data_IF_190367962231
#
_entry.id   IF_190367962231
#
_cell.length_a   1.000
_cell.length_b   1.000
_cell.length_c   1.000
_cell.angle_alpha   90.00
_cell.angle_beta   90.00
_cell.angle_gamma   90.00
#
_symmetry.space_group_name_H-M   'P 1'
#
loop_
_entity.id
_entity.type
_entity.pdbx_description
1 polymer ?
#
# COMPACT_ATOMS: atom_id res chain seq x y z
N UNK A 1 2.45 20.07 -12.13
CA UNK A 1 3.89 20.28 -13.72
C UNK A 1 3.29 19.13 -14.75
N UNK A 2 3.03 19.84 -16.04
CA UNK A 2 3.10 18.46 -16.78
C UNK A 2 4.35 17.64 -16.60
N UNK A 3 4.04 16.80 -16.61
CA UNK A 3 5.57 15.84 -16.50
C UNK A 3 6.34 15.83 -17.62
N UNK A 4 5.29 15.59 -18.87
CA UNK A 4 5.86 15.02 -20.07
C UNK A 4 6.58 16.46 -20.81
N UNK A 5 6.33 17.50 -20.36
CA UNK A 5 7.01 18.46 -20.34
C UNK A 5 8.56 18.89 -19.80
N UNK A 6 8.09 17.99 -18.60
CA UNK A 6 9.60 17.94 -18.17
C UNK A 6 10.53 17.01 -18.19
N UNK A 7 10.09 15.98 -18.49
CA UNK A 7 11.20 15.20 -19.27
C UNK A 7 11.45 15.66 -20.60
N UNK A 8 10.82 16.00 -21.13
CA UNK A 8 11.48 16.85 -22.83
C UNK A 8 12.56 17.86 -22.22
N UNK A 9 11.80 19.09 -21.68
CA UNK A 9 12.99 20.06 -21.27
C UNK A 9 13.95 20.04 -19.90
N UNK A 10 14.12 18.94 -19.55
CA UNK A 10 14.85 19.14 -18.45
C UNK A 10 15.67 17.59 -17.94
N UNK A 11 16.14 16.89 -19.16
CA UNK A 11 16.06 15.26 -18.99
C UNK A 11 17.67 15.55 -17.72
N UNK A 12 19.06 16.27 -18.20
CA UNK A 12 19.79 16.10 -17.00
C UNK A 12 19.54 16.06 -15.66
N UNK A 13 18.60 17.30 -15.34
CA UNK A 13 18.00 17.49 -14.08
C UNK A 13 17.20 16.14 -13.31
N UNK A 14 16.76 15.76 -14.10
CA UNK A 14 15.75 14.32 -13.75
C UNK A 14 17.01 13.20 -13.46
N UNK A 15 18.06 12.68 -14.14
CA UNK A 15 18.42 11.73 -14.12
C UNK A 15 18.91 12.16 -12.75
N UNK A 16 19.55 13.54 -12.23
CA UNK A 16 20.26 13.96 -11.09
C UNK A 16 19.55 13.77 -10.29
N UNK A 17 18.01 14.36 -10.39
CA UNK A 17 16.91 13.59 -9.43
C UNK A 17 16.67 12.25 -8.53
N UNK A 18 16.67 11.46 -9.79
CA UNK A 18 16.30 10.11 -9.69
C UNK A 18 17.63 9.60 -8.86
N UNK A 19 18.77 9.85 -9.38
CA UNK A 19 20.06 9.05 -9.53
C UNK A 19 21.04 9.66 -7.90
N UNK A 20 20.26 10.84 -7.54
CA UNK A 20 20.80 11.25 -6.10
C UNK A 20 20.02 10.90 -5.06
N UNK A 21 18.93 10.43 -5.17
CA UNK A 21 18.06 9.53 -3.95
C UNK A 21 18.38 8.03 -4.07
N UNK A 22 19.04 7.23 -2.28
CA UNK A 22 19.31 5.85 -2.67
C UNK A 22 18.08 5.15 -2.62
N UNK A 23 16.91 5.72 -2.33
CA UNK A 23 16.03 4.84 -2.02
C UNK A 23 15.13 5.30 -3.93
N UNK A 24 15.80 5.48 -4.50
CA UNK A 24 15.20 5.53 -6.02
C UNK A 24 16.24 4.45 -6.32
N UNK A 25 17.44 5.33 -6.20
CA UNK A 25 18.51 3.52 -6.99
C UNK A 25 17.79 2.59 -6.44
N UNK A 26 17.43 2.28 -4.93
CA UNK A 26 17.72 0.54 -4.92
C UNK A 26 15.86 0.37 -5.26
N UNK A 27 15.11 1.39 -5.28
CA UNK A 27 13.91 0.89 -6.39
C UNK A 27 14.21 0.15 -7.84
N UNK A 28 14.96 0.82 -8.64
CA UNK A 28 15.28 0.57 -9.96
C UNK A 28 16.28 -1.18 -9.90
N UNK A 29 17.24 -0.96 -9.06
CA UNK A 29 17.56 -2.09 -8.39
C UNK A 29 16.96 -3.41 -8.03
N UNK A 30 15.99 -3.28 -7.59
CA UNK A 30 14.85 -4.36 -7.05
C UNK A 30 14.14 -4.91 -8.00
N UNK A 31 13.27 -3.77 -9.24
CA UNK A 31 13.04 -3.99 -9.94
C UNK A 31 13.39 -4.88 -11.04
N UNK A 32 14.83 -4.46 -11.35
CA UNK A 32 16.02 -4.86 -12.61
C UNK A 32 16.62 -5.98 -12.39
N UNK A 33 17.08 -5.32 -11.20
CA UNK A 33 18.23 -6.33 -10.52
C UNK A 33 17.76 -7.64 -10.03
N UNK A 34 16.55 -7.67 -9.71
CA UNK A 34 16.00 -9.23 -9.33
C UNK A 34 15.93 -10.07 -10.25
N UNK A 35 15.80 -9.53 -11.92
CA UNK A 35 15.89 -10.03 -12.70
C UNK A 35 16.72 -10.24 -13.57
N UNK A 36 18.26 -10.01 -13.21
CA UNK A 36 19.35 -10.06 -13.50
C UNK A 36 19.72 -8.72 -14.31
N UNK A 37 19.23 -7.51 -14.80
CA UNK A 37 18.89 -6.75 -16.01
C UNK A 37 18.97 -7.09 -17.11
N UNK A 38 17.93 -8.22 -17.23
CA UNK A 38 17.69 -8.60 -19.03
C UNK A 38 16.91 -8.42 -19.79
N UNK A 39 16.01 -7.75 -18.68
CA UNK A 39 14.44 -7.30 -19.36
C UNK A 39 15.14 -5.56 -20.15
N UNK A 40 16.35 -5.18 -20.03
CA UNK A 40 17.34 -4.54 -20.79
C UNK A 40 17.70 -4.40 -21.96
N UNK A 41 17.78 -5.66 -22.07
CA UNK A 41 18.32 -6.82 -23.67
C UNK A 41 16.64 -6.57 -24.33
N UNK A 42 15.65 -6.10 -23.99
CA UNK A 42 14.89 -6.56 -24.93
C UNK A 42 13.67 -4.82 -24.52
N UNK A 43 14.43 -3.29 -24.78
CA UNK A 43 14.19 -2.26 -24.17
C UNK A 43 12.69 -2.16 -25.01
N UNK A 44 12.40 -2.75 -25.90
CA UNK A 44 11.45 -2.24 -27.44
C UNK A 44 10.01 -2.30 -26.14
N UNK A 45 9.86 -3.62 -25.23
CA UNK A 45 8.64 -4.02 -24.42
C UNK A 45 8.65 -2.76 -23.33
N UNK A 46 9.68 -2.31 -22.65
CA UNK A 46 10.13 -1.41 -21.66
C UNK A 46 9.03 -0.21 -22.28
N UNK A 47 9.09 0.35 -23.13
CA UNK A 47 8.34 1.60 -23.43
C UNK A 47 6.98 1.59 -22.79
N UNK A 48 6.13 0.74 -22.66
CA UNK A 48 4.69 0.78 -22.07
C UNK A 48 5.02 0.76 -20.52
N UNK A 49 6.04 0.64 -20.05
CA UNK A 49 6.25 1.34 -18.51
C UNK A 49 6.96 2.39 -18.17
N UNK A 50 7.39 3.34 -19.23
CA UNK A 50 7.82 4.63 -19.41
C UNK A 50 6.99 5.61 -18.81
N UNK A 51 5.38 6.18 -18.38
CA UNK A 51 4.96 6.57 -17.30
C UNK A 51 4.50 6.16 -16.33
N UNK A 52 4.83 4.61 -15.69
CA UNK A 52 4.46 4.33 -14.63
C UNK A 52 5.70 4.43 -13.70
N UNK A 53 6.94 4.44 -14.33
CA UNK A 53 8.54 4.29 -13.71
C UNK A 53 8.44 5.87 -13.96
N UNK A 54 8.29 6.73 -14.97
CA UNK A 54 8.66 7.85 -14.63
C UNK A 54 7.82 8.54 -13.49
N UNK A 55 6.57 8.44 -13.17
CA UNK A 55 5.60 8.71 -12.02
C UNK A 55 6.07 8.31 -10.71
N UNK A 56 6.43 7.16 -10.88
CA UNK A 56 7.04 6.09 -9.87
C UNK A 56 8.40 7.41 -8.85
N UNK A 57 9.31 6.93 -10.00
CA UNK A 57 10.56 8.02 -10.14
C UNK A 57 10.44 9.49 -9.62
N UNK A 58 9.36 9.75 -10.03
CA UNK A 58 9.56 11.91 -9.85
C UNK A 58 8.31 11.76 -9.18
N UNK A 59 7.54 10.74 -8.00
CA UNK A 59 7.12 11.40 -7.11
C UNK A 59 7.98 12.15 -6.19
N UNK A 60 7.25 12.37 -5.18
CA UNK A 60 7.78 13.78 -4.13
C UNK A 60 7.78 12.12 -2.71
N UNK A 61 6.79 11.58 -2.96
CA UNK A 61 5.90 10.42 -1.93
C UNK A 61 6.69 9.02 -2.02
N UNK A 62 7.70 8.91 -0.95
CA UNK A 62 9.20 7.83 -0.99
C UNK A 62 7.54 6.54 -0.91
N UNK A 63 6.74 6.49 -1.10
CA UNK A 63 5.77 5.00 -0.96
C UNK A 63 5.73 4.66 -2.45
N UNK A 64 5.95 6.14 -3.32
CA UNK A 64 5.76 5.46 -4.80
C UNK A 64 6.74 4.83 -5.47
N UNK A 65 8.06 4.95 -5.04
CA UNK A 65 9.22 4.43 -5.52
C UNK A 65 9.89 3.43 -4.33
N UNK A 66 9.31 2.74 -3.28
CA UNK A 66 9.31 1.87 -2.15
C UNK A 66 8.55 0.34 -3.08
N UNK A 67 9.78 -0.41 -3.22
CA UNK A 67 9.79 -1.76 -3.65
C UNK A 67 8.64 -2.78 -3.07
N UNK A 68 8.47 -2.35 -1.38
CA UNK A 68 7.21 -2.94 -1.09
C UNK A 68 5.76 -2.08 -0.99
N UNK A 69 5.51 -1.32 -1.45
CA UNK A 69 4.43 -0.78 -1.45
C UNK A 69 3.85 -1.60 -3.38
N UNK A 70 2.41 -1.09 -3.24
CA UNK A 70 1.59 -1.82 -4.63
C UNK A 70 2.00 -0.61 -5.73
N UNK A 71 2.61 0.19 -5.66
CA UNK A 71 2.50 1.00 -6.71
C UNK A 71 3.75 0.56 -8.04
N UNK A 72 4.49 -0.51 -7.73
CA UNK A 72 4.91 -1.13 -8.77
C UNK A 72 4.37 -1.96 -9.89
N UNK A 73 3.00 -2.48 -9.19
CA UNK A 73 2.69 -3.61 -10.05
C UNK A 73 2.69 -3.37 -11.43
N UNK A 74 2.37 -2.20 -11.87
CA UNK A 74 2.10 -2.23 -13.35
C UNK A 74 3.36 -1.93 -14.12
N UNK A 75 4.00 -2.43 -13.61
CA UNK A 75 5.75 -2.73 -14.00
C UNK A 75 6.22 -4.11 -14.00
N UNK A 76 5.23 -5.20 -13.42
CA UNK A 76 5.62 -6.15 -12.78
C UNK A 76 5.66 -7.47 -14.77
N UNK A 77 4.24 -7.52 -14.94
CA UNK A 77 3.88 -7.92 -16.48
C UNK A 77 5.04 -7.51 -17.88
N UNK A 78 5.11 -6.00 -18.23
CA UNK A 78 5.96 -5.62 -18.90
C UNK A 78 7.64 -6.16 -18.77
N UNK A 79 8.14 -6.37 -17.97
CA UNK A 79 9.30 -6.64 -16.91
C UNK A 79 9.68 -8.16 -17.39
N UNK A 80 8.77 -8.87 -17.13
CA UNK A 80 8.19 -10.22 -16.74
C UNK A 80 8.66 -11.10 -18.56
N UNK A 81 8.34 -10.18 -19.46
CA UNK A 81 7.69 -10.36 -21.05
C UNK A 81 9.39 -10.12 -21.26
N UNK A 82 9.46 -8.99 -20.56
CA UNK A 82 11.24 -8.13 -21.68
C UNK A 82 12.10 -8.89 -21.20
N UNK A 83 12.00 -9.83 -19.68
CA UNK A 83 13.17 -10.66 -19.26
C UNK A 83 12.89 -11.91 -20.11
N UNK A 84 11.71 -12.37 -20.68
CA UNK A 84 12.00 -13.41 -20.83
C UNK A 84 12.01 -13.58 -22.53
N UNK A 85 11.82 -12.53 -23.30
CA UNK A 85 12.42 -12.02 -24.65
C UNK A 85 13.72 -11.58 -24.98
N UNK A 86 14.19 -11.14 -23.74
CA UNK A 86 15.42 -11.16 -23.50
C UNK A 86 16.79 -12.38 -22.95
N UNK A 87 16.20 -13.30 -22.38
CA UNK A 87 17.08 -14.46 -22.24
C UNK A 87 17.78 -15.37 -23.53
N UNK A 88 17.45 -14.72 -25.18
CA UNK A 88 18.20 -15.38 -26.06
C UNK A 88 19.94 -14.43 -25.97
N UNK A 89 19.53 -12.93 -25.69
CA UNK A 89 20.39 -11.80 -25.83
C UNK A 89 21.32 -12.43 -24.77
N UNK A 90 20.87 -12.64 -23.70
CA UNK A 90 21.84 -12.31 -22.60
C UNK A 90 22.77 -13.56 -22.63
N UNK A 91 21.81 -15.12 -23.18
CA UNK A 91 22.90 -16.31 -23.44
C UNK A 91 23.99 -15.00 -24.69
N UNK A 92 23.64 -15.04 -25.60
CA UNK A 92 24.57 -14.67 -26.51
C UNK A 92 26.08 -13.64 -25.81
N UNK A 93 25.36 -12.64 -25.23
CA UNK A 93 26.33 -12.15 -24.44
C UNK A 93 27.10 -12.82 -23.37
N UNK A 94 26.59 -13.58 -22.55
CA UNK A 94 27.53 -14.55 -22.12
C UNK A 94 28.35 -15.67 -22.52
N UNK A 95 28.19 -16.18 -24.03
CA UNK A 95 28.99 -16.77 -24.34
C UNK A 95 30.09 -15.87 -25.00
N UNK A 96 29.93 -14.47 -25.54
CA UNK A 96 30.51 -13.56 -26.20
C UNK A 96 31.81 -13.18 -24.97
N UNK A 97 31.11 -13.46 -23.80
CA UNK A 97 32.23 -12.96 -22.35
C UNK A 97 33.12 -14.40 -22.19
N UNK A 98 32.94 -15.60 -23.25
CA UNK A 98 33.73 -16.47 -23.09
C UNK A 98 33.20 -17.75 -22.03
N UNK A 99 32.09 -17.49 -21.65
CA UNK A 99 31.66 -18.15 -20.16
C UNK A 99 30.94 -19.54 -20.44
N UNK A 100 30.93 -20.66 -20.02
CA UNK A 100 30.98 -21.67 -20.49
C UNK A 100 29.13 -22.06 -20.55
N UNK A 101 28.60 -22.21 -21.46
CA UNK A 101 27.25 -22.56 -21.96
C UNK A 101 26.50 -22.92 -21.04
N UNK A 102 26.96 -23.75 -20.61
CA UNK A 102 26.37 -24.94 -19.26
C UNK A 102 25.82 -24.52 -18.17
N UNK A 103 26.69 -23.22 -17.69
CA UNK A 103 26.26 -22.41 -16.65
C UNK A 103 25.46 -21.32 -16.73
N UNK A 104 24.82 -20.96 -17.79
CA UNK A 104 24.39 -19.88 -18.16
C UNK A 104 22.59 -19.80 -17.33
N UNK A 105 21.86 -21.34 -17.62
CA UNK A 105 20.67 -21.55 -16.78
C UNK A 105 21.29 -22.03 -15.47
N UNK A 106 22.51 -22.95 -14.89
CA UNK A 106 22.12 -23.31 -13.31
C UNK A 106 22.04 -21.95 -13.01
N UNK A 107 23.20 -20.68 -13.30
CA UNK A 107 23.29 -19.20 -12.47
C UNK A 107 22.07 -18.30 -12.56
N UNK A 108 21.70 -18.51 -13.89
CA UNK A 108 20.42 -17.52 -14.13
C UNK A 108 19.37 -17.77 -13.04
N UNK A 109 18.81 -19.56 -13.07
CA UNK A 109 17.67 -20.09 -12.27
C UNK A 109 18.28 -20.00 -10.56
N UNK A 110 19.46 -20.26 -10.06
CA UNK A 110 19.35 -19.87 -8.82
C UNK A 110 19.83 -18.61 -8.49
N UNK A 111 20.61 -17.66 -9.27
CA UNK A 111 20.24 -16.09 -8.96
C UNK A 111 18.72 -15.87 -8.93
N UNK A 112 17.89 -16.28 -9.53
CA UNK A 112 16.15 -16.06 -9.51
C UNK A 112 15.68 -16.61 -7.98
N UNK A 113 16.19 -17.96 -7.87
CA UNK A 113 16.11 -18.65 -6.50
C UNK A 113 16.23 -17.57 -5.35
N UNK A 114 17.17 -17.25 -4.98
CA UNK A 114 18.19 -16.69 -4.34
C UNK A 114 17.48 -15.56 -3.68
N UNK A 115 17.35 -14.49 -4.98
CA UNK A 115 16.14 -13.50 -4.89
C UNK A 115 15.41 -13.54 -4.01
N UNK A 116 14.48 -14.66 -4.59
CA UNK A 116 13.19 -14.99 -4.20
C UNK A 116 13.45 -14.84 -2.44
N UNK A 117 13.98 -16.26 -2.32
CA UNK A 117 14.24 -16.83 -1.01
C UNK A 117 14.40 -15.34 -0.22
N UNK A 118 15.89 -14.35 -0.77
CA UNK A 118 16.13 -12.63 -0.07
C UNK A 118 14.87 -12.21 0.29
N UNK A 119 14.34 -11.90 -0.87
CA UNK A 119 13.44 -10.59 -1.12
C UNK A 119 11.73 -10.98 -0.71
N UNK A 120 11.27 -12.15 -1.67
CA UNK A 120 10.11 -12.44 -1.83
C UNK A 120 9.00 -12.24 -0.47
N UNK A 121 8.02 -11.87 -0.15
CA UNK A 121 7.04 -12.52 1.26
C UNK A 121 6.26 -13.80 0.77
N UNK A 122 7.02 -14.82 0.22
CA UNK A 122 6.04 -15.85 -0.03
C UNK A 122 6.97 -17.34 0.75
N UNK A 123 6.01 -18.55 0.92
CA UNK A 123 6.48 -19.32 1.76
C UNK A 123 7.76 -20.12 2.17
N UNK A 124 8.47 -19.66 0.99
CA UNK A 124 9.80 -20.17 0.88
C UNK A 124 11.27 -19.06 1.19
N UNK A 125 10.13 -17.89 1.31
CA UNK A 125 10.92 -16.92 1.98
C UNK A 125 11.52 -16.79 3.16
N UNK A 126 12.72 -15.90 3.60
CA UNK A 126 13.30 -15.60 4.41
C UNK A 126 11.87 -14.82 5.83
N UNK A 127 11.31 -13.62 4.67
CA UNK A 127 10.38 -12.79 5.12
C UNK A 127 9.53 -13.53 6.06
N UNK A 128 8.79 -14.31 5.08
CA UNK A 128 7.34 -15.64 6.18
C UNK A 128 7.63 -15.86 7.15
N UNK A 129 9.22 -16.42 7.72
CA UNK A 129 9.05 -16.72 8.73
C UNK A 129 9.63 -15.69 9.76
N UNK A 130 9.92 -14.32 9.32
CA UNK A 130 10.29 -13.30 10.26
C UNK A 130 9.13 -12.81 10.99
N UNK A 131 9.13 -12.95 12.37
CA UNK A 131 8.16 -12.37 13.20
C UNK A 131 8.23 -10.50 12.55
N UNK A 132 9.40 -9.64 12.54
CA UNK A 132 9.62 -8.34 12.31
C UNK A 132 8.98 -8.02 11.19
N UNK A 133 8.49 -9.12 10.27
CA UNK A 133 7.80 -9.06 9.10
C UNK A 133 6.35 -8.94 9.47
N UNK A 134 5.56 -8.48 10.13
CA UNK A 134 4.45 -8.84 10.37
C UNK A 134 2.87 -8.99 9.67
N UNK A 135 2.99 -8.23 8.67
CA UNK A 135 2.50 -8.49 7.55
C UNK A 135 2.07 -9.33 6.66
N UNK A 136 3.44 -10.02 6.50
CA UNK A 136 4.10 -11.23 5.71
C UNK A 136 4.09 -13.04 6.36
N UNK A 137 4.56 -12.37 8.13
CA UNK A 137 5.01 -13.76 8.78
C UNK A 137 3.72 -14.69 8.87
N UNK A 138 4.33 -15.70 8.59
CA UNK A 138 2.94 -17.21 8.73
C UNK A 138 1.64 -17.28 10.02
N UNK A 139 1.74 -16.77 10.49
CA UNK A 139 0.83 -16.54 11.97
C UNK A 139 0.10 -16.01 11.35
N UNK A 140 0.24 -15.17 10.22
CA UNK A 140 -1.27 -13.99 9.99
C UNK A 140 -2.40 -14.65 9.04
N UNK A 141 -1.81 -16.10 8.25
CA UNK A 141 -2.59 -16.43 8.11
C UNK A 141 -3.23 -17.62 8.47
N UNK A 142 -2.73 -17.73 9.83
CA UNK A 142 -3.23 -19.27 10.69
C UNK A 142 -4.79 -18.66 11.59
N UNK A 143 -5.63 -19.04 10.99
CA UNK A 143 -6.66 -18.54 11.96
C UNK A 143 -6.23 -18.66 13.32
N UNK A 144 -6.83 -17.65 14.41
CA UNK A 144 -6.61 -17.49 15.63
C UNK A 144 -7.49 -17.43 16.45
N UNK A 145 -7.37 -18.29 17.73
CA UNK A 145 -8.72 -17.94 18.65
C UNK A 145 -9.45 -16.47 19.27
N UNK A 146 -8.18 -15.36 18.84
CA UNK A 146 -8.68 -14.29 19.34
C UNK A 146 -9.08 -13.54 17.91
N UNK A 147 -8.68 -14.18 16.62
CA UNK A 147 -9.30 -13.78 14.85
C UNK A 147 -11.06 -13.77 15.32
N UNK A 148 -11.52 -15.62 15.93
CA UNK A 148 -12.66 -15.10 16.17
C UNK A 148 -13.85 -14.29 17.06
N UNK A 149 -12.67 -14.32 17.98
CA UNK A 149 -13.58 -13.22 19.26
C UNK A 149 -13.43 -12.20 18.81
N UNK A 150 -12.67 -11.52 17.73
CA UNK A 150 -12.90 -10.33 16.58
C UNK A 150 -13.90 -10.39 15.79
N UNK A 151 -13.59 -11.01 15.14
CA UNK A 151 -14.96 -11.27 14.07
C UNK A 151 -16.30 -11.51 14.53
N UNK A 152 -16.10 -12.14 15.58
CA UNK A 152 -18.00 -12.40 16.50
C UNK A 152 -18.29 -11.26 16.85
N UNK A 153 -17.05 -10.41 18.05
CA UNK A 153 -17.16 -8.97 18.36
C UNK A 153 -18.14 -8.47 17.11
N UNK A 154 -17.42 -8.12 15.84
CA UNK A 154 -17.59 -7.01 14.85
C UNK A 154 -18.99 -7.32 14.46
N UNK A 155 -19.76 -8.47 14.33
CA UNK A 155 -20.85 -9.11 13.85
C UNK A 155 -21.81 -8.40 14.88
N UNK A 156 -21.89 -9.02 15.84
CA UNK A 156 -22.59 -8.89 17.02
C UNK A 156 -22.65 -7.54 17.59
N UNK A 157 -21.61 -6.74 17.49
CA UNK A 157 -21.48 -5.03 17.65
C UNK A 157 -21.93 -4.23 16.66
N UNK A 158 -21.49 -4.33 15.41
CA UNK A 158 -21.79 -3.48 14.84
C UNK A 158 -22.65 -3.78 13.68
N UNK A 159 -24.28 -3.21 13.03
CA UNK A 159 -24.95 -3.63 12.55
C UNK A 159 -24.47 -4.09 11.14
N UNK A 160 -25.44 -4.96 9.93
CA UNK A 160 -24.88 -5.38 8.90
C UNK A 160 -25.24 -3.88 7.99
N UNK A 161 -25.69 -2.92 7.94
CA UNK A 161 -26.10 -2.05 7.34
C UNK A 161 -25.74 -1.46 6.46
N UNK A 162 -25.66 -1.32 5.40
CA UNK A 162 -24.27 -0.63 4.19
C UNK A 162 -24.15 0.92 4.40
N UNK A 163 -25.45 1.79 5.23
CA UNK A 163 -25.12 3.20 4.96
C UNK A 163 -24.28 3.42 6.44
N UNK A 164 -24.44 2.53 7.39
CA UNK A 164 -23.74 3.16 8.50
C UNK A 164 -22.29 2.97 8.14
N UNK A 165 -21.54 4.49 8.53
CA UNK A 165 -20.03 4.78 8.56
C UNK A 165 -19.42 4.28 9.55
N UNK A 166 -18.06 2.98 8.99
CA UNK A 166 -16.76 2.91 9.61
C UNK A 166 -15.80 3.52 9.40
N UNK A 167 -15.00 3.37 11.07
CA UNK A 167 -13.62 4.13 10.63
C UNK A 167 -12.53 2.96 10.76
N UNK A 168 -12.24 2.71 10.59
CA UNK A 168 -10.97 1.51 10.82
C UNK A 168 -9.50 1.61 10.48
N UNK A 169 -8.86 0.81 11.54
CA UNK A 169 -7.65 0.60 11.18
C UNK A 169 -7.05 -0.29 9.95
N UNK A 170 -6.07 -0.38 8.83
CA UNK A 170 -5.42 -1.00 7.62
C UNK A 170 -5.55 -2.01 8.12
N UNK A 171 -4.81 -2.81 9.48
CA UNK A 171 -4.55 -3.91 10.05
C UNK A 171 -6.13 -4.44 10.17
N UNK A 172 -6.58 -4.17 9.86
CA UNK A 172 -8.40 -4.76 9.74
C UNK A 172 -9.28 -4.86 9.16
N UNK A 173 -8.82 -5.62 8.01
CA UNK A 173 -9.36 -6.28 6.94
C UNK A 173 -10.14 -7.25 6.96
N UNK A 174 -12.08 -6.92 7.17
CA UNK A 174 -12.81 -8.09 7.54
C UNK A 174 -14.01 -7.99 6.64
N UNK A 175 -14.25 -8.53 5.67
CA UNK A 175 -15.28 -8.61 4.20
C UNK A 175 -16.84 -8.47 5.51
N UNK A 176 -16.97 -8.67 5.95
CA UNK A 176 -18.03 -8.08 6.91
C UNK A 176 -18.23 -6.62 6.51
N UNK A 177 -17.44 -5.88 7.21
CA UNK A 177 -17.14 -4.61 7.31
C UNK A 177 -17.19 -3.84 6.01
N UNK A 178 -16.57 -5.03 5.27
CA UNK A 178 -16.35 -3.72 3.39
C UNK A 178 -17.29 -4.39 2.91
N UNK A 179 -18.54 -4.42 3.28
CA UNK A 179 -19.85 -4.03 2.03
C UNK A 179 -20.44 -3.10 2.47
N UNK A 180 -19.84 -1.91 3.21
CA UNK A 180 -20.56 -0.65 3.47
C UNK A 180 -20.38 0.20 2.68
N UNK A 181 -21.46 0.82 1.72
CA UNK A 181 -21.54 1.81 1.02
C UNK A 181 -20.09 2.95 1.37
N UNK A 182 -19.89 3.20 2.39
CA UNK A 182 -19.00 3.84 2.91
C UNK A 182 -17.87 3.70 4.09
N UNK A 183 -16.69 3.35 3.83
CA UNK A 183 -15.56 3.08 4.81
C UNK A 183 -14.83 4.19 4.76
N UNK A 184 -13.81 4.36 6.10
CA UNK A 184 -13.20 5.53 6.20
C UNK A 184 -11.42 4.77 6.84
N UNK A 185 -10.58 5.53 6.70
CA UNK A 185 -9.46 4.59 7.31
C UNK A 185 -9.18 5.91 8.67
N UNK A 186 -9.13 5.43 9.69
CA UNK A 186 -8.97 5.83 10.91
C UNK A 186 -7.47 7.11 11.06
N UNK A 187 -7.65 8.47 11.06
CA UNK A 187 -8.39 8.66 11.88
C UNK A 187 -9.93 9.10 11.24
N UNK A 188 -9.82 9.24 9.81
CA UNK A 188 -10.87 9.81 8.89
C UNK A 188 -12.36 9.48 9.57
N UNK A 189 -13.44 10.54 10.08
CA UNK A 189 -14.53 10.32 10.24
C UNK A 189 -14.39 10.01 11.83
N UNK A 190 -13.50 9.63 12.41
CA UNK A 190 -13.36 9.74 14.06
C UNK A 190 -13.39 11.00 14.54
N UNK A 191 -12.10 11.67 14.26
CA UNK A 191 -12.14 12.82 14.58
C UNK A 191 -11.04 13.65 13.75
N UNK A 192 -11.13 13.25 12.79
CA UNK A 192 -10.21 14.31 11.48
C UNK A 192 -11.98 14.16 10.40
N UNK A 193 -12.25 15.22 9.99
CA UNK A 193 -13.25 15.41 9.56
C UNK A 193 -12.55 14.93 7.79
N UNK A 194 -13.69 14.09 6.94
CA UNK A 194 -13.25 13.41 5.90
C UNK A 194 -14.40 13.99 4.82
N UNK A 195 -14.59 14.62 4.18
CA UNK A 195 -15.46 15.26 3.17
C UNK A 195 -16.10 13.79 2.30
N UNK A 196 -17.57 13.43 2.30
CA UNK A 196 -17.71 12.79 0.95
C UNK A 196 -18.21 13.72 0.33
N UNK A 197 -17.80 12.74 -1.53
CA UNK A 197 -18.03 13.49 -2.34
C UNK A 197 -19.11 12.77 -3.61
N UNK A 198 -20.26 13.36 -3.08
CA UNK A 198 -21.34 12.74 -4.01
C UNK A 198 -20.79 13.22 -5.79
N UNK A 199 -20.68 12.48 -6.47
CA UNK A 199 -20.42 12.28 -7.71
C UNK A 199 -21.35 12.33 -8.47
N UNK A 200 -22.02 12.58 -9.77
CA UNK A 200 -23.49 12.22 -10.46
C UNK A 200 -22.64 12.23 -11.91
N UNK A 201 -22.20 11.29 -11.89
CA UNK A 201 -21.84 10.62 -13.32
C UNK A 201 -22.76 10.79 -14.44
N UNK A 202 -23.13 12.37 -15.04
CA UNK A 202 -24.06 12.60 -16.32
C UNK A 202 -22.80 13.46 -17.09
N UNK A 203 -23.56 12.86 -18.45
CA UNK A 203 -22.40 13.55 -19.64
C UNK A 203 -22.75 14.64 -19.44
N UNK A 204 -23.26 16.26 -18.79
CA UNK A 204 -23.24 17.25 -18.78
C UNK A 204 -21.14 17.62 -18.27
N UNK A 205 -21.91 16.67 -16.81
CA UNK A 205 -20.72 16.29 -15.81
C UNK A 205 -19.18 16.31 -16.60
N UNK A 206 -19.16 15.29 -17.55
CA UNK A 206 -18.19 14.64 -18.41
C UNK A 206 -17.72 15.60 -19.17
N UNK A 207 -18.37 16.45 -20.12
CA UNK A 207 -18.03 17.18 -20.65
C UNK A 207 -17.41 18.59 -20.19
N UNK A 208 -18.20 19.29 -19.04
CA UNK A 208 -17.45 19.71 -18.27
C UNK A 208 -16.30 19.63 -17.23
N UNK A 209 -16.00 18.30 -17.02
CA UNK A 209 -14.87 17.72 -16.70
C UNK A 209 -14.12 17.81 -18.01
N UNK A 210 -13.68 17.71 -18.90
CA UNK A 210 -12.58 17.83 -20.06
C UNK A 210 -12.41 19.39 -20.53
N UNK A 211 -13.51 20.15 -20.71
CA UNK A 211 -13.05 21.33 -20.41
C UNK A 211 -12.84 22.12 -19.55
N UNK A 212 -13.16 21.41 -18.26
CA UNK A 212 -12.49 22.36 -17.02
C UNK A 212 -10.97 21.73 -16.12
N UNK A 213 -11.08 20.53 -16.70
CA UNK A 213 -10.70 19.62 -15.95
C UNK A 213 -10.38 19.25 -14.50
N UNK A 214 -11.97 19.52 -14.19
CA UNK A 214 -12.20 19.50 -12.70
C UNK A 214 -13.33 18.55 -12.81
N UNK A 215 -13.39 17.47 -11.68
CA UNK A 215 -14.66 16.89 -11.65
C UNK A 215 -16.18 17.46 -11.31
N UNK A 216 -17.09 17.01 -11.53
CA UNK A 216 -18.29 17.90 -11.39
C UNK A 216 -18.88 17.15 -9.79
N UNK A 217 -18.67 18.04 -8.97
CA UNK A 217 -19.18 17.38 -7.11
C UNK A 217 -20.61 17.86 -7.65
N UNK A 218 -21.22 17.07 -6.96
CA UNK A 218 -22.69 17.00 -6.68
C UNK A 218 -23.29 17.58 -5.35
N UNK A 219 -23.14 16.85 -4.26
CA UNK A 219 -22.19 17.70 -2.59
C UNK A 219 -21.16 17.20 -2.30
N UNK A 220 -21.21 17.85 -0.55
CA UNK A 220 -19.97 17.65 -0.15
C UNK A 220 -20.56 17.48 1.03
N UNK A 221 -20.47 16.44 1.72
CA UNK A 221 -21.15 15.85 3.43
C UNK A 221 -19.98 15.35 3.91
N UNK A 222 -19.85 16.21 5.12
CA UNK A 222 -19.35 16.02 6.30
C UNK A 222 -19.95 14.97 6.98
N UNK A 223 -19.45 13.29 6.28
CA UNK A 223 -20.33 12.12 7.07
C UNK A 223 -18.68 11.86 8.07
N UNK A 224 -19.33 11.41 9.04
CA UNK A 224 -18.56 11.08 10.48
C UNK A 224 -18.88 9.53 10.53
N UNK A 225 -17.87 8.63 11.11
CA UNK A 225 -18.04 7.80 11.49
C UNK A 225 -19.56 7.30 12.69
N UNK A 226 -19.68 5.96 12.14
CA UNK A 226 -20.78 6.17 12.92
C UNK A 226 -20.39 4.81 14.29
N UNK A 227 -19.13 4.24 14.05
CA UNK A 227 -18.49 3.22 14.50
C UNK A 227 -17.01 3.18 14.35
N UNK A 228 -16.25 3.22 15.46
CA UNK A 228 -14.44 3.21 14.89
C UNK A 228 -14.19 2.02 15.50
N UNK A 229 -13.54 0.93 14.87
CA UNK A 229 -12.48 0.16 15.46
C UNK A 229 -11.07 0.27 15.08
N UNK A 230 -10.68 0.07 16.46
CA UNK A 230 -9.04 -0.19 16.66
C UNK A 230 -8.93 -1.68 17.25
N UNK A 231 -7.53 -1.61 17.14
CA UNK A 231 -6.63 -3.26 17.61
C UNK A 231 -5.56 -2.98 18.14
N UNK A 232 -5.34 -2.13 19.38
CA UNK A 232 -3.65 -2.34 19.56
C UNK A 232 -2.70 -2.91 19.45
N UNK A 233 -2.91 -3.90 19.47
CA UNK A 233 -2.23 -5.17 19.00
C UNK A 233 -1.68 -5.34 18.02
N UNK A 234 -2.33 -4.69 17.06
CA UNK A 234 -1.94 -4.91 15.56
C UNK A 234 -1.09 -3.59 15.53
N UNK A 235 -0.55 -3.39 14.34
CA UNK A 235 0.32 -2.58 13.67
C UNK A 235 -0.44 -1.25 13.55
N UNK A 236 -0.39 0.00 14.34
CA UNK A 236 -0.69 0.80 14.29
C UNK A 236 -0.72 2.11 13.04
N UNK A 237 -1.61 2.35 12.33
CA UNK A 237 -1.97 3.58 11.39
C UNK A 237 -2.83 4.78 11.63
N UNK A 238 -2.06 5.22 11.01
CA UNK A 238 -2.54 6.80 10.79
C UNK A 238 -3.10 7.21 9.22
N UNK A 239 -4.17 7.19 8.74
CA UNK A 239 -4.67 6.96 7.17
C UNK A 239 -3.55 5.81 6.62
N UNK A 240 -2.41 6.00 5.59
CA UNK A 240 -1.67 5.30 4.55
C UNK A 240 -0.23 4.95 5.46
N UNK A 241 -0.57 6.34 7.11
CA UNK A 241 0.90 6.02 7.64
C UNK A 241 0.93 4.97 8.01
N UNK A 242 1.63 3.87 8.52
CA UNK A 242 2.00 2.83 9.43
C UNK A 242 2.86 2.78 10.23
N UNK A 243 3.07 2.31 11.44
CA UNK A 243 4.14 2.32 12.17
C UNK A 243 5.47 1.40 11.78
N UNK A 244 6.52 1.20 12.02
CA UNK A 244 7.50 0.64 11.75
C UNK A 244 7.52 -0.51 13.17
N UNK A 245 6.63 -1.80 12.37
CA UNK A 245 6.05 -2.72 13.58
C UNK A 245 6.81 -3.97 13.80
N UNK A 246 7.70 -4.25 15.46
CA UNK A 246 8.40 -5.14 15.72
C UNK A 246 8.25 -6.05 16.75
N UNK A 247 8.29 -7.37 16.94
CA UNK A 247 7.52 -7.60 17.82
C UNK A 247 6.88 -7.39 18.87
N UNK A 248 5.19 -7.06 18.32
CA UNK A 248 4.53 -6.21 18.64
C UNK A 248 4.17 -5.67 19.09
N UNK A 249 5.21 -4.53 18.98
CA UNK A 249 5.50 -3.28 19.23
C UNK A 249 5.85 -1.88 17.93
N UNK A 250 5.47 -0.69 18.44
CA UNK A 250 5.37 0.38 17.52
C UNK A 250 6.88 0.62 17.39
N UNK A 251 7.83 0.50 16.50
CA UNK A 251 9.09 0.73 17.04
C UNK A 251 9.90 2.33 16.48
N UNK A 252 8.93 3.13 15.72
CA UNK A 252 8.63 4.85 15.41
C UNK A 252 8.71 5.23 16.44
N UNK A 253 9.69 6.48 16.14
CA UNK A 253 9.85 7.91 17.15
C UNK A 253 8.24 7.95 17.61
N UNK A 254 8.75 9.15 19.26
CA UNK A 254 8.04 9.02 19.75
C UNK A 254 6.42 9.99 19.76
N UNK A 255 6.52 10.34 18.54
CA UNK A 255 6.34 11.49 18.32
C UNK A 255 5.57 11.10 17.33
N UNK A 256 5.16 9.87 16.45
CA UNK A 256 4.50 8.72 15.91
C UNK A 256 3.51 8.56 17.15
N UNK A 257 3.87 7.94 17.76
CA UNK A 257 2.93 7.03 18.93
C UNK A 257 2.37 7.79 19.86
N UNK A 258 2.72 9.19 20.37
CA UNK A 258 1.74 10.01 20.92
C UNK A 258 0.68 10.62 20.00
N UNK A 259 1.07 10.82 18.84
CA UNK A 259 0.24 11.59 17.87
C UNK A 259 -0.93 10.16 17.64
N UNK A 260 -0.70 9.49 17.63
CA UNK A 260 -1.77 7.62 16.98
C UNK A 260 -2.59 8.04 18.74
N UNK A 261 -1.98 7.60 20.29
CA UNK A 261 -2.20 7.65 21.37
C UNK A 261 -3.35 8.89 21.52
N UNK A 262 -3.36 10.13 21.69
CA UNK A 262 -3.71 11.40 21.21
C UNK A 262 -5.28 10.94 19.88
N UNK A 263 -5.02 10.92 19.00
CA UNK A 263 -6.12 10.58 18.44
C UNK A 263 -6.61 9.54 18.78
N UNK A 264 -6.59 8.25 19.71
CA UNK A 264 -6.92 7.62 19.84
C UNK A 264 -7.89 8.09 21.09
N UNK A 265 -7.59 9.31 22.13
CA UNK A 265 -7.73 9.41 23.52
C UNK A 265 -9.04 10.28 22.57
N UNK A 266 -9.17 11.13 21.49
CA UNK A 266 -9.70 12.06 21.01
C UNK A 266 -10.94 10.82 20.53
N UNK A 267 -10.73 10.34 19.98
CA UNK A 267 -11.55 9.21 19.50
C UNK A 267 -13.22 8.97 20.54
N UNK A 268 -12.24 8.61 21.93
CA UNK A 268 -12.76 8.08 23.06
C UNK A 268 -13.92 9.24 23.47
N UNK A 269 -13.48 10.89 23.12
CA UNK A 269 -14.61 11.65 24.00
C UNK A 269 -15.26 11.78 23.04
N UNK A 270 -15.81 11.72 21.76
CA UNK A 270 -17.21 11.66 21.35
C UNK A 270 -17.69 10.53 20.82
N UNK A 271 -16.85 9.22 21.08
CA UNK A 271 -17.48 7.45 21.16
C UNK A 271 -17.52 7.41 22.48
N UNK A 272 -18.81 6.25 22.65
CA UNK A 272 -18.77 5.54 23.43
C UNK A 272 -18.18 4.10 23.38
N UNK A 273 -17.54 3.27 23.75
CA UNK A 273 -17.17 1.71 24.13
C UNK A 273 -17.80 0.85 23.96
N UNK A 274 -18.15 0.21 23.23
CA UNK A 274 -19.80 -1.38 23.10
C UNK A 274 -19.06 -2.09 23.47
N UNK A 275 -17.57 -2.50 22.93
CA UNK A 275 -17.07 -3.80 23.43
C UNK A 275 -15.11 -3.49 23.49
N UNK A 276 -14.54 -4.28 24.26
CA UNK A 276 -13.24 -3.80 24.72
C UNK A 276 -13.18 -5.48 25.36
N UNK A 277 -11.98 -5.93 24.39
CA UNK A 277 -11.59 -6.85 24.68
C UNK A 277 -9.86 -7.09 24.43
N UNK A 278 -9.12 -8.09 24.89
CA UNK A 278 -7.62 -8.01 24.88
C UNK A 278 -6.88 -7.09 23.67
N UNK A 279 -7.43 -5.34 24.31
CA UNK A 279 -7.05 -4.29 23.11
C UNK A 279 -7.88 -3.98 22.15
N UNK A 280 -8.77 -4.85 21.77
CA UNK A 280 -9.54 -4.94 20.80
C UNK A 280 -10.71 -3.72 21.14
N UNK A 281 -10.50 -2.97 19.92
CA UNK A 281 -11.85 -1.75 20.87
C UNK A 281 -13.06 -1.93 19.63
N UNK A 282 -14.31 -1.56 20.00
CA UNK A 282 -14.99 -1.32 19.36
C UNK A 282 -16.23 -0.28 19.92
N UNK A 283 -15.97 1.06 18.92
CA UNK A 283 -16.77 2.32 19.83
C UNK A 283 -17.41 2.83 18.61
N UNK A 284 -19.15 3.35 19.25
CA UNK A 284 -20.27 3.69 19.05
C UNK A 284 -20.40 5.10 19.19
N UNK A 285 -20.16 6.21 18.34
CA UNK A 285 -20.57 7.60 17.91
C UNK A 285 -21.69 7.79 18.96
N UNK A 286 -21.26 8.44 19.92
CA UNK A 286 -22.48 8.65 21.12
C UNK A 286 -23.34 9.92 20.35
N UNK A 287 -24.60 10.07 20.59
CA UNK A 287 -25.91 10.50 20.27
C UNK A 287 -25.79 12.03 20.66
N UNK A 288 -25.68 12.92 19.56
CA UNK A 288 -25.73 14.60 19.98
C UNK A 288 -26.87 14.66 21.09
N UNK A 289 -27.30 14.15 21.75
CA UNK A 289 -28.66 14.08 22.90
C UNK A 289 -27.51 13.99 24.14
N UNK A 290 -26.60 13.34 23.58
CA UNK A 290 -26.03 12.62 25.38
C UNK A 290 -24.46 12.88 25.34
N UNK A 291 -24.30 14.11 24.83
CA UNK A 291 -22.87 15.06 25.27
C UNK A 291 -23.77 15.76 26.60
N UNK A 292 -22.57 16.14 27.73
CA UNK A 292 -22.75 16.27 28.70
C UNK A 292 -22.76 17.75 28.73
#
# INVERSE_FOLDING_TARGET
QNIILTILTKPFWILKEVFSNEERVKYIFYLFGALGFIPFLKPGILWVTIPILAHSLLALDPKHYGFTHHYSAGLLIPNIIAFAEGIPRAKRLWEHIKLKKQWFEPILCTGLIVCHILLSPSPISLKFYNPGAWSHYFAVYIPSERNQIIKTALKTHIPSDPEEIISIQNSMHFSYLMRRKTFKVFPHGAVVDSPMHGEKLTWLGFIDFVRTGKPYISSIENASANYVVLDLKRPWFIVGQGCYWVSNKCKDDEQFKNYFLDLVSKTRQDFETIFKEDEFIILKRRNPSDAP
#
